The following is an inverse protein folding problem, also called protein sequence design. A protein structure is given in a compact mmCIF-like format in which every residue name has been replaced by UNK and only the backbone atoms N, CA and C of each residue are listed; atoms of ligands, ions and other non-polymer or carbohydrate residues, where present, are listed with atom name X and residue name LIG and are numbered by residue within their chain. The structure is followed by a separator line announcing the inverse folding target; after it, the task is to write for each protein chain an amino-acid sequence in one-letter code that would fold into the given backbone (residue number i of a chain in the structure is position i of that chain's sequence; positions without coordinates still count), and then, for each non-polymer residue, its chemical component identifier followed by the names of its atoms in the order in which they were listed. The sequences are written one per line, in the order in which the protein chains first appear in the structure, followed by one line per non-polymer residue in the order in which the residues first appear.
data_IF_299497368515
#
_entry.id   IF_299497368515
#
_cell.length_a   1.000
_cell.length_b   1.000
_cell.length_c   1.000
_cell.angle_alpha   90.00
_cell.angle_beta   90.00
_cell.angle_gamma   90.00
#
_symmetry.space_group_name_H-M   'P 1'
#
loop_
_entity.id
_entity.type
_entity.pdbx_description
1 polymer ?
#
# COMPACT_ATOMS: atom_id res chain seq x y z
N UNK A 1 -37.95 -37.39 1.49
CA UNK A 1 -36.51 -37.29 0.95
C UNK A 1 -36.00 -35.47 1.72
N UNK A 2 -35.61 -35.84 3.15
CA UNK A 2 -35.14 -34.50 4.06
C UNK A 2 -34.30 -33.46 2.55
N UNK A 3 -35.30 -32.03 2.94
CA UNK A 3 -34.44 -30.96 1.79
C UNK A 3 -33.70 -29.83 2.71
N UNK A 4 -33.16 -30.27 3.99
CA UNK A 4 -32.22 -29.80 4.78
C UNK A 4 -30.99 -29.70 4.31
N UNK A 5 -29.95 -30.56 3.60
CA UNK A 5 -28.76 -30.65 3.31
C UNK A 5 -28.71 -29.79 1.74
N UNK A 6 -29.81 -29.38 1.10
CA UNK A 6 -29.75 -28.62 0.14
C UNK A 6 -29.63 -27.05 0.62
N UNK A 7 -30.51 -26.62 1.45
CA UNK A 7 -30.72 -25.63 2.15
C UNK A 7 -29.46 -25.40 2.53
N UNK A 8 -28.33 -26.38 3.71
CA UNK A 8 -27.70 -25.88 3.92
C UNK A 8 -26.42 -25.75 3.18
N UNK A 9 -26.37 -26.30 1.97
CA UNK A 9 -25.50 -26.38 0.99
C UNK A 9 -25.75 -24.57 0.07
N UNK A 10 -26.74 -23.90 -0.04
CA UNK A 10 -27.42 -22.81 -0.44
C UNK A 10 -27.13 -21.86 0.58
N UNK A 11 -27.31 -21.85 1.49
CA UNK A 11 -26.49 -21.17 3.11
C UNK A 11 -25.82 -20.43 2.71
N UNK A 12 -24.67 -21.95 2.48
CA UNK A 12 -22.93 -22.05 2.71
C UNK A 12 -22.67 -21.00 1.51
N UNK A 13 -23.37 -20.76 0.13
CA UNK A 13 -22.93 -20.60 -0.92
C UNK A 13 -22.78 -18.72 -1.04
N UNK A 14 -24.79 -18.75 -0.39
CA UNK A 14 -24.92 -17.57 -0.60
C UNK A 14 -23.83 -16.50 0.96
N UNK A 15 -23.79 -17.45 1.64
CA UNK A 15 -22.70 -16.50 2.94
C UNK A 15 -20.81 -16.52 2.31
N UNK A 16 -20.89 -17.02 1.16
CA UNK A 16 -19.53 -16.92 0.55
C UNK A 16 -19.55 -15.73 -0.34
N UNK A 17 -20.56 -16.25 -0.84
CA UNK A 17 -21.16 -15.08 -2.36
C UNK A 17 -20.38 -13.68 -1.49
N UNK A 18 -21.58 -13.43 -0.25
CA UNK A 18 -21.97 -12.42 0.48
C UNK A 18 -20.27 -11.98 0.82
N UNK A 19 -19.21 -12.93 1.45
CA UNK A 19 -18.07 -12.69 2.20
C UNK A 19 -17.17 -12.37 1.26
N UNK A 20 -17.34 -13.22 -0.14
CA UNK A 20 -16.52 -12.31 -1.05
C UNK A 20 -16.75 -11.27 -1.37
N UNK A 21 -17.92 -10.44 -1.67
CA UNK A 21 -18.75 -8.96 -2.11
C UNK A 21 -18.04 -8.11 -1.43
N UNK A 22 -18.13 -8.62 0.16
CA UNK A 22 -17.77 -7.35 1.44
C UNK A 22 -16.34 -7.77 1.25
N UNK A 23 -15.55 -8.91 1.11
CA UNK A 23 -14.11 -8.60 1.38
C UNK A 23 -13.94 -7.54 -0.45
N UNK A 24 -14.22 -7.55 -1.22
CA UNK A 24 -13.98 -6.76 -2.41
C UNK A 24 -14.33 -5.21 -2.35
N UNK A 25 -15.25 -4.46 -1.20
CA UNK A 25 -15.61 -3.52 -0.59
C UNK A 25 -14.78 -2.93 0.71
N UNK A 26 -14.34 -3.50 1.50
CA UNK A 26 -13.81 -3.35 2.48
C UNK A 26 -12.54 -2.56 2.47
N UNK A 27 -11.75 -2.24 1.28
CA UNK A 27 -10.59 -1.96 0.80
C UNK A 27 -10.97 0.04 0.61
N UNK A 28 -12.32 0.08 -0.24
CA UNK A 28 -13.09 1.55 0.07
C UNK A 28 -13.00 2.09 0.93
N UNK A 29 -13.00 1.17 1.96
CA UNK A 29 -13.61 1.58 3.38
C UNK A 29 -12.48 2.42 4.47
N UNK A 30 -11.29 2.06 3.92
CA UNK A 30 -10.14 2.52 4.50
C UNK A 30 -9.21 3.17 3.62
N UNK A 31 -10.07 3.45 2.39
CA UNK A 31 -9.32 4.75 1.95
C UNK A 31 -9.90 6.24 2.34
N UNK A 32 -8.46 7.30 1.36
CA UNK A 32 -9.15 8.33 1.97
C UNK A 32 -9.33 9.65 0.60
N UNK A 33 -9.71 10.21 0.41
CA UNK A 33 -9.57 11.14 -0.42
C UNK A 33 -8.52 12.26 0.25
N UNK A 34 -7.52 13.23 -1.06
CA UNK A 34 -7.12 14.09 -0.48
C UNK A 34 -7.09 15.45 -1.20
N UNK A 35 -7.21 16.53 -0.81
CA UNK A 35 -7.93 17.80 -1.52
C UNK A 35 -6.42 18.66 -1.75
N UNK A 36 -5.20 17.92 -1.58
CA UNK A 36 -3.92 18.51 -1.46
C UNK A 36 -3.30 18.31 -2.82
N UNK A 37 -3.76 20.08 -3.58
CA UNK A 37 -2.76 19.61 -4.21
C UNK A 37 -1.56 20.04 -4.79
N UNK A 38 -0.60 18.94 -5.27
CA UNK A 38 1.00 18.38 -4.74
C UNK A 38 1.56 19.39 -6.01
N UNK A 39 2.57 19.79 -5.76
CA UNK A 39 3.47 20.74 -6.86
C UNK A 39 4.48 19.69 -6.95
N UNK A 40 4.61 19.00 -7.98
CA UNK A 40 5.75 17.94 -8.29
C UNK A 40 6.84 18.81 -9.05
N UNK A 41 6.71 20.09 -9.03
CA UNK A 41 8.16 20.83 -9.36
C UNK A 41 8.68 21.71 -8.83
N UNK A 42 8.39 21.18 -6.95
CA UNK A 42 8.70 22.49 -6.63
C UNK A 42 10.03 21.68 -6.23
N UNK A 43 11.37 22.49 -6.23
CA UNK A 43 12.50 21.74 -5.64
C UNK A 43 12.26 21.31 -3.82
N UNK A 44 11.88 22.19 -3.31
CA UNK A 44 12.01 22.58 -2.07
C UNK A 44 11.14 21.17 -1.45
N UNK A 45 10.24 20.76 -2.36
CA UNK A 45 9.39 19.43 -1.91
C UNK A 45 9.80 18.51 -2.31
N UNK A 46 10.30 18.16 -3.63
CA UNK A 46 11.41 17.65 -3.69
C UNK A 46 12.16 16.61 -2.83
N UNK A 47 13.20 17.76 -2.57
CA UNK A 47 14.13 17.71 -1.74
C UNK A 47 13.62 16.76 0.12
N UNK A 48 12.34 17.75 0.37
CA UNK A 48 12.02 17.37 1.48
C UNK A 48 11.34 15.33 1.08
N UNK A 49 10.98 15.52 0.00
CA UNK A 49 10.11 14.07 0.00
C UNK A 49 11.24 13.25 -0.37
N UNK A 50 12.64 13.55 -0.77
CA UNK A 50 13.84 12.09 -0.44
C UNK A 50 13.94 12.13 0.60
N UNK A 51 13.95 13.28 1.06
CA UNK A 51 14.58 13.07 2.74
C UNK A 51 13.66 11.84 3.26
N UNK A 52 12.04 12.07 3.41
CA UNK A 52 11.09 11.26 3.89
C UNK A 52 11.46 9.94 3.66
N UNK A 53 11.70 10.07 2.05
CA UNK A 53 11.57 8.37 1.57
C UNK A 53 12.76 7.78 1.80
N UNK A 54 13.72 8.23 2.06
CA UNK A 54 15.15 7.73 3.21
C UNK A 54 14.86 7.86 4.57
N UNK A 55 14.04 8.12 5.38
CA UNK A 55 13.67 7.82 6.29
C UNK A 55 12.68 7.17 6.46
N UNK A 56 11.97 6.38 5.66
CA UNK A 56 10.67 5.59 5.12
C UNK A 56 11.24 4.34 4.99
N UNK A 57 12.94 4.90 4.55
CA UNK A 57 13.22 3.51 3.80
C UNK A 57 12.78 2.16 3.24
N UNK A 58 12.09 3.37 2.04
CA UNK A 58 11.64 2.80 0.88
C UNK A 58 12.76 2.20 -0.65
N UNK A 59 13.88 2.77 -0.10
CA UNK A 59 14.88 2.19 -0.62
C UNK A 59 15.41 0.73 -0.48
N UNK A 60 15.46 0.22 0.83
CA UNK A 60 15.80 -1.07 1.04
C UNK A 60 14.64 -2.38 0.46
N UNK A 61 13.36 -2.37 0.71
CA UNK A 61 12.45 -2.93 -0.14
C UNK A 61 12.23 -2.98 -1.36
N UNK A 62 12.41 -1.69 -2.01
CA UNK A 62 12.08 -1.41 -3.10
C UNK A 62 13.16 -1.43 -4.35
N UNK A 63 14.53 -1.62 -4.10
CA UNK A 63 15.39 -2.36 -4.57
C UNK A 63 16.22 -3.40 -4.45
N UNK A 64 16.63 -4.10 -5.46
CA UNK A 64 17.91 -5.27 -5.16
C UNK A 64 19.06 -5.39 -5.63
N UNK A 65 19.80 -6.23 -5.09
CA UNK A 65 21.61 -5.52 -4.73
C UNK A 65 22.02 -5.59 -6.48
N UNK A 66 21.23 -5.72 -7.28
CA UNK A 66 22.24 -5.57 -8.41
C UNK A 66 21.05 -4.98 -9.32
N UNK A 67 19.99 -4.55 -8.49
CA UNK A 67 18.21 -3.79 -9.52
C UNK A 67 18.62 -2.28 -9.44
N UNK A 68 18.13 -1.82 -10.32
CA UNK A 68 17.72 -0.58 -10.33
C UNK A 68 16.73 0.11 -9.52
N UNK A 69 17.76 1.10 -8.52
CA UNK A 69 16.75 1.85 -7.75
C UNK A 69 14.92 2.15 -7.53
N UNK A 70 14.61 1.96 -6.66
CA UNK A 70 12.99 1.73 -6.49
C UNK A 70 12.45 0.83 -7.82
N UNK A 71 12.58 0.18 -8.58
CA UNK A 71 12.38 -0.97 -9.53
C UNK A 71 11.77 -1.81 -8.77
N UNK A 72 11.68 -2.39 -7.75
CA UNK A 72 11.28 -3.54 -6.60
C UNK A 72 11.60 -5.02 -6.91
N UNK A 73 11.09 -6.07 -6.65
CA UNK A 73 11.65 -7.32 -7.14
C UNK A 73 12.56 -8.09 -6.09
N UNK A 74 12.36 -7.45 -4.37
CA UNK A 74 13.54 -7.68 -3.39
C UNK A 74 12.74 -9.06 -3.52
N UNK A 75 12.84 -10.42 -2.93
CA UNK A 75 11.49 -11.21 -2.01
C UNK A 75 11.88 -10.98 -1.05
N UNK A 76 10.75 -10.85 -0.05
CA UNK A 76 10.38 -10.74 1.32
C UNK A 76 9.87 -12.21 1.81
N UNK A 77 10.74 -13.36 2.33
CA UNK A 77 10.29 -14.45 2.78
C UNK A 77 9.29 -14.66 3.58
N UNK A 78 8.38 -15.81 3.61
CA UNK A 78 6.99 -15.71 4.22
C UNK A 78 7.03 -17.18 4.41
N UNK A 79 6.80 -17.44 5.62
CA UNK A 79 6.58 -19.19 5.91
C UNK A 79 5.61 -20.00 4.87
N UNK A 80 4.70 -19.27 4.14
CA UNK A 80 3.87 -19.13 2.84
C UNK A 80 4.54 -19.38 1.63
N UNK A 81 5.40 -18.58 1.41
CA UNK A 81 6.27 -18.74 0.19
C UNK A 81 7.01 -16.92 -0.07
N UNK A 82 7.63 -16.32 -1.49
CA UNK A 82 8.18 -15.10 -1.55
C UNK A 82 7.39 -14.12 -1.39
N UNK A 83 7.01 -13.13 -1.14
CA UNK A 83 6.09 -12.17 -1.75
C UNK A 83 7.04 -11.10 -2.40
N UNK A 84 7.18 -10.41 -3.46
CA UNK A 84 8.03 -9.55 -4.22
C UNK A 84 7.45 -8.15 -4.13
N UNK A 85 8.54 -7.22 -3.58
CA UNK A 85 8.12 -5.96 -3.96
C UNK A 85 8.21 -5.26 -5.05
N UNK A 86 6.58 -4.69 -5.31
CA UNK A 86 6.55 -3.48 -6.32
C UNK A 86 7.74 -2.49 -6.67
N UNK A 87 7.45 -2.74 -8.29
CA UNK A 87 7.89 -1.37 -8.94
C UNK A 87 6.85 0.14 -8.16
N UNK A 88 8.25 0.81 -7.96
CA UNK A 88 7.51 2.52 -7.28
C UNK A 88 8.34 3.13 -7.96
N UNK A 89 8.76 3.28 -9.10
CA UNK A 89 9.40 4.27 -10.13
C UNK A 89 7.75 4.64 -10.75
N UNK A 90 8.22 5.79 -11.36
CA UNK A 90 7.46 6.64 -12.27
C UNK A 90 6.76 6.33 -13.42
N UNK A 91 7.57 5.03 -13.96
CA UNK A 91 6.93 4.08 -14.74
C UNK A 91 5.52 4.13 -15.07
N UNK A 92 5.26 4.59 -15.97
CA UNK A 92 3.75 4.14 -16.48
C UNK A 92 3.02 3.19 -16.93
N UNK A 93 3.71 1.88 -16.73
CA UNK A 93 3.68 0.83 -17.20
C UNK A 93 3.50 -0.14 -15.74
N UNK A 94 4.69 -0.45 -15.39
CA UNK A 94 5.43 -1.33 -14.25
C UNK A 94 5.58 -0.88 -13.00
N UNK A 95 5.09 0.81 -12.85
CA UNK A 95 5.58 1.41 -11.56
C UNK A 95 4.24 2.18 -11.40
N UNK A 96 4.57 3.28 -10.34
CA UNK A 96 3.47 4.22 -10.14
C UNK A 96 3.53 5.65 -10.69
N UNK A 97 3.86 5.49 -12.05
CA UNK A 97 3.77 6.70 -12.56
C UNK A 97 2.15 7.28 -13.40
N UNK A 98 1.18 6.19 -12.55
CA UNK A 98 0.07 6.68 -13.34
C UNK A 98 -0.98 6.93 -11.93
N UNK A 99 -0.06 7.14 -10.65
CA UNK A 99 -0.72 6.88 -9.84
C UNK A 99 -1.04 8.75 -9.16
N UNK A 100 -2.35 8.53 -8.72
CA UNK A 100 -2.65 9.83 -8.26
C UNK A 100 -1.92 10.65 -6.54
N UNK A 101 -2.07 11.64 -6.00
CA UNK A 101 -1.18 11.83 -4.84
C UNK A 101 -2.44 11.01 -3.93
N UNK A 102 -3.36 10.52 -4.29
CA UNK A 102 -4.40 10.07 -3.48
C UNK A 102 -4.09 8.43 -3.28
N UNK A 103 -4.18 8.34 -4.78
CA UNK A 103 -3.61 6.58 -5.06
C UNK A 103 -2.38 6.27 -4.01
N UNK A 104 -1.46 6.73 -4.20
CA UNK A 104 0.26 7.00 -3.20
C UNK A 104 -0.29 7.17 -1.99
N UNK A 105 -1.05 7.70 -1.27
CA UNK A 105 -1.77 8.29 0.14
C UNK A 105 -2.15 7.00 0.46
N UNK A 106 -3.22 6.57 -0.02
CA UNK A 106 -3.19 5.04 0.33
C UNK A 106 -3.47 3.93 0.00
N UNK A 107 -2.19 3.81 -1.05
CA UNK A 107 -0.88 2.54 -0.69
C UNK A 107 -0.09 2.66 0.40
N UNK A 108 0.54 4.15 0.79
CA UNK A 108 1.37 4.07 1.53
C UNK A 108 0.70 4.17 3.11
N UNK A 109 -0.37 4.98 3.50
CA UNK A 109 -0.71 5.09 4.63
C UNK A 109 -1.98 3.68 4.68
N UNK A 110 -2.47 3.53 3.90
CA UNK A 110 -3.80 2.16 3.58
C UNK A 110 -3.65 1.16 3.92
N UNK A 111 -2.75 0.80 2.87
CA UNK A 111 -2.58 -0.51 2.43
C UNK A 111 -3.14 -0.59 1.40
N UNK A 112 -3.77 0.12 0.69
CA UNK A 112 -4.63 -0.47 -0.63
C UNK A 112 -4.20 0.40 -1.51
N UNK A 113 -4.13 -0.45 -3.02
CA UNK A 113 -3.48 -0.39 -4.46
C UNK A 113 -4.56 0.56 -5.01
N UNK A 114 -4.21 1.07 -6.04
CA UNK A 114 -4.83 1.83 -7.13
C UNK A 114 -6.02 1.41 -7.70
N UNK A 115 -5.85 -0.25 -7.62
CA UNK A 115 -6.54 -0.76 -8.35
C UNK A 115 -7.82 -1.40 -7.23
N UNK A 116 -7.63 -0.62 -6.21
CA UNK A 116 -8.64 -1.09 -4.77
C UNK A 116 -8.61 -2.52 -4.54
N UNK A 117 -7.35 -2.95 -4.49
CA UNK A 117 -6.91 -4.10 -3.71
C UNK A 117 -5.68 -3.74 -2.36
N UNK A 118 -6.29 -5.16 -1.38
CA UNK A 118 -5.08 -4.58 -0.36
C UNK A 118 -3.71 -5.40 -0.56
N UNK A 119 -3.17 -4.69 -0.07
CA UNK A 119 -1.81 -4.71 0.32
C UNK A 119 -1.31 -5.74 1.11
N UNK A 120 -0.34 -6.94 0.68
CA UNK A 120 0.02 -7.64 2.21
C UNK A 120 0.81 -6.76 2.84
N UNK A 121 0.74 -6.98 4.37
CA UNK A 121 1.38 -6.57 5.34
C UNK A 121 2.77 -6.80 5.66
N UNK A 122 3.66 -7.63 4.34
CA UNK A 122 5.20 -7.18 3.94
C UNK A 122 5.45 -5.69 3.92
N UNK A 123 4.49 -5.04 3.24
CA UNK A 123 4.68 -3.83 3.15
C UNK A 123 3.61 -3.16 4.41
N UNK A 124 4.70 -2.14 5.49
CA UNK A 124 4.86 -1.95 6.66
C UNK A 124 3.61 -0.86 6.83
N UNK A 125 3.05 -0.45 5.88
CA UNK A 125 1.82 0.51 6.29
C UNK A 125 1.19 1.05 7.25
N UNK A 126 0.97 0.27 8.44
CA UNK A 126 0.75 0.22 9.39
C UNK A 126 1.50 1.30 10.31
N UNK A 127 2.52 1.18 9.90
CA UNK A 127 4.09 1.93 10.81
C UNK A 127 3.52 3.33 10.17
N UNK A 128 3.29 3.35 8.58
CA UNK A 128 2.99 4.59 7.89
C UNK A 128 1.53 5.34 8.45
N UNK A 129 0.85 4.91 8.89
CA UNK A 129 -0.51 5.44 8.74
C UNK A 129 -0.41 7.31 9.97
N UNK A 130 0.15 7.27 10.53
CA UNK A 130 0.61 8.41 11.29
C UNK A 130 1.66 9.52 10.66
N UNK A 131 2.23 9.07 9.51
CA UNK A 131 2.48 10.04 8.81
C UNK A 131 1.86 11.23 8.69
N UNK A 132 2.59 12.77 8.69
CA UNK A 132 1.19 13.15 7.62
C UNK A 132 1.65 13.71 6.37
N UNK A 133 -0.06 14.28 6.34
CA UNK A 133 -0.22 14.29 4.87
C UNK A 133 0.92 15.32 3.85
N UNK A 134 1.47 15.82 4.90
CA UNK A 134 2.29 17.09 4.02
C UNK A 134 3.73 16.06 3.28
N UNK A 135 4.57 15.54 4.34
CA UNK A 135 5.58 14.51 4.20
C UNK A 135 5.32 13.14 3.22
N UNK A 136 4.24 12.83 3.11
CA UNK A 136 3.32 12.20 1.67
C UNK A 136 3.31 12.81 0.85
N UNK A 137 2.73 13.88 0.54
CA UNK A 137 2.95 14.95 -0.50
C UNK A 137 4.13 15.15 -1.38
N UNK A 138 5.21 15.65 0.05
CA UNK A 138 6.71 15.68 -0.68
C UNK A 138 7.26 14.25 -1.02
N UNK A 139 6.82 13.51 -0.55
CA UNK A 139 7.40 11.97 -1.06
C UNK A 139 6.57 11.53 -2.58
N UNK A 140 5.53 11.98 -2.77
CA UNK A 140 4.82 11.97 -3.94
C UNK A 140 5.59 12.52 -4.93
N UNK A 141 5.54 13.78 -4.29
CA UNK A 141 6.08 14.77 -5.51
C UNK A 141 8.25 14.18 -5.91
N UNK A 142 8.84 14.07 -5.13
CA UNK A 142 10.12 13.10 -5.26
C UNK A 142 10.10 12.06 -6.05
N UNK A 143 8.78 11.12 -5.58
CA UNK A 143 8.71 9.74 -6.61
C UNK A 143 8.40 10.13 -7.99
N UNK A 144 7.52 10.75 -8.28
CA UNK A 144 7.13 11.66 -9.78
C UNK A 144 7.91 12.60 -10.31
N UNK A 145 9.31 13.35 -9.66
CA UNK A 145 9.60 14.13 -10.26
C UNK A 145 11.38 13.46 -10.53
N UNK A 146 11.89 12.74 -9.21
CA UNK A 146 13.30 13.11 -8.97
C UNK A 146 13.51 11.59 -9.39
N UNK A 147 12.95 10.69 -8.93
CA UNK A 147 13.52 9.14 -9.34
C UNK A 147 12.96 8.71 -10.88
N UNK A 148 14.56 8.03 -11.20
CA UNK A 148 13.97 7.69 -12.68
C UNK A 148 13.24 6.70 -12.99
N UNK A 149 12.20 6.70 -14.14
CA UNK A 149 11.37 5.74 -14.42
C UNK A 149 12.17 4.88 -14.91
N UNK A 150 11.77 3.26 -14.52
CA UNK A 150 12.46 2.05 -14.48
C UNK A 150 11.51 1.31 -14.93
N UNK A 151 11.31 1.21 -17.15
CA UNK A 151 10.31 -0.44 -17.24
C UNK A 151 10.56 -1.48 -16.54
N UNK A 152 9.89 -2.10 -15.25
CA UNK A 152 10.52 -3.33 -14.93
C UNK A 152 9.25 -4.18 -14.53
N UNK A 153 8.92 -5.34 -14.90
CA UNK A 153 7.49 -5.55 -15.14
C UNK A 153 7.77 -6.08 -13.21
N UNK A 154 6.36 -5.90 -12.71
CA UNK A 154 6.57 -6.69 -11.28
C UNK A 154 6.32 -7.99 -11.25
N UNK A 155 7.15 -8.63 -10.45
CA UNK A 155 6.90 -10.15 -10.19
C UNK A 155 6.04 -10.79 -9.27
N UNK A 156 5.46 -12.36 -9.90
CA UNK A 156 4.08 -12.15 -9.28
C UNK A 156 4.41 -12.97 -7.88
N UNK A 157 3.78 -12.97 -6.75
CA UNK A 157 4.36 -13.38 -5.14
C UNK A 157 4.14 -15.34 -5.51
N UNK A 158 5.29 -15.82 -4.55
CA UNK A 158 5.03 -17.47 -4.99
C UNK A 158 4.56 -18.02 -3.73
N UNK A 159 3.46 -17.62 -3.65
CA UNK A 159 2.28 -17.72 -2.48
C UNK A 159 1.21 -18.91 -3.59
N UNK A 160 0.73 -20.03 -2.05
CA UNK A 160 -0.35 -20.73 -2.88
C UNK A 160 -1.51 -19.89 -3.19
N UNK A 161 -2.36 -21.08 -4.23
CA UNK A 161 -3.38 -20.31 -5.13
C UNK A 161 -4.47 -19.44 -3.79
N UNK A 162 -5.08 -20.21 -2.43
CA UNK A 162 -5.94 -19.20 -2.07
C UNK A 162 -5.41 -18.33 -0.97
N UNK A 163 -3.74 -18.09 -0.71
CA UNK A 163 -3.07 -16.76 -0.43
C UNK A 163 -2.90 -15.85 -1.26
N UNK A 164 -2.96 -16.20 -2.18
CA UNK A 164 -2.79 -15.12 -3.45
C UNK A 164 -4.69 -14.10 -3.81
N UNK A 165 -5.40 -14.68 -3.02
CA UNK A 165 -6.46 -13.98 -2.86
C UNK A 165 -6.49 -12.47 -2.62
N UNK A 166 -6.64 -11.53 -3.05
CA UNK A 166 -6.72 -9.78 -2.07
C UNK A 166 -7.61 -10.03 -1.09
N UNK A 167 -9.02 -10.11 -1.22
CA UNK A 167 -10.49 -10.12 -0.54
C UNK A 167 -10.17 -10.70 0.92
N UNK A 168 -9.86 -12.04 1.01
CA UNK A 168 -9.41 -11.90 2.37
C UNK A 168 -8.59 -11.16 3.62
N UNK A 169 -7.36 -10.64 2.47
CA UNK A 169 -6.71 -9.78 3.77
C UNK A 169 -7.38 -8.59 3.60
N UNK A 170 -8.82 -7.94 3.01
CA UNK A 170 -8.89 -6.66 3.51
C UNK A 170 -9.63 -7.21 4.99
N UNK A 171 -10.51 -8.25 5.22
CA UNK A 171 -11.05 -8.93 6.08
C UNK A 171 -9.66 -8.73 7.40
N UNK A 172 -8.45 -8.88 7.08
CA UNK A 172 -7.26 -9.08 8.07
C UNK A 172 -7.10 -7.25 8.14
N UNK A 173 -6.76 -6.89 7.72
CA UNK A 173 -7.25 -5.58 7.87
C UNK A 173 -8.14 -4.66 8.36
N UNK A 174 -9.55 -4.71 8.54
CA UNK A 174 -10.14 -4.88 9.24
C UNK A 174 -10.37 -4.92 10.45
N UNK A 175 -9.78 -5.78 10.54
CA UNK A 175 -9.59 -6.53 12.20
C UNK A 175 -8.60 -6.31 13.21
N UNK A 176 -7.42 -6.33 11.92
CA UNK A 176 -6.00 -6.26 12.88
C UNK A 176 -5.46 -5.32 12.57
N UNK A 177 -5.71 -4.29 11.46
CA UNK A 177 -5.00 -2.83 11.27
C UNK A 177 -6.04 -1.50 11.02
N UNK A 178 -6.60 -1.16 12.26
CA UNK A 178 -7.97 -0.31 12.53
C UNK A 178 -6.75 0.99 12.03
N UNK A 179 -7.47 2.06 11.73
CA UNK A 179 -7.12 3.64 11.01
C UNK A 179 -6.41 4.20 12.34
N UNK A 180 -5.50 4.55 12.67
CA UNK A 180 -5.07 5.95 13.27
C UNK A 180 -5.04 6.90 12.54
N UNK A 181 -4.93 7.90 13.89
CA UNK A 181 -4.85 9.14 13.25
C UNK A 181 -3.39 9.93 13.75
N UNK A 182 -2.80 10.45 13.55
CA UNK A 182 -1.35 11.10 14.61
C UNK A 182 -1.69 12.17 15.40
N UNK A 183 -1.51 12.20 16.42
CA UNK A 183 -2.08 13.35 17.63
C UNK A 183 -1.03 13.26 18.91
N UNK A 184 -0.55 14.94 18.04
CA UNK A 184 0.98 15.09 18.81
C UNK A 184 1.20 15.25 20.05
N UNK A 185 2.03 14.63 20.79
CA UNK A 185 1.71 14.47 22.44
C UNK A 185 2.38 15.70 23.05
N UNK A 186 3.14 16.54 22.09
CA UNK A 186 4.21 18.11 22.47
C UNK A 186 3.82 19.22 21.74
N UNK A 187 3.63 19.89 21.89
CA UNK A 187 3.41 21.40 21.75
C UNK A 187 4.69 21.96 21.02
N UNK A 188 5.77 20.84 21.34
CA UNK A 188 7.34 21.46 20.73
C UNK A 188 7.17 20.86 19.54
N UNK A 189 7.38 21.70 18.24
CA UNK A 189 7.30 21.07 16.68
C UNK A 189 8.27 20.29 16.33
N UNK A 190 9.45 20.59 17.24
CA UNK A 190 10.54 19.67 16.90
C UNK A 190 10.25 17.68 17.61
N UNK A 191 10.01 17.97 18.75
CA UNK A 191 9.23 16.91 19.38
C UNK A 191 8.16 16.42 18.84
N UNK A 192 6.95 17.12 18.56
CA UNK A 192 6.11 16.86 17.79
C UNK A 192 6.41 15.54 16.29
N UNK A 193 6.92 16.34 15.72
CA UNK A 193 7.36 15.66 14.60
C UNK A 193 8.57 14.60 14.82
N UNK A 194 9.04 13.96 15.69
CA UNK A 194 9.95 13.03 16.19
C UNK A 194 8.88 11.85 16.60
N UNK A 195 8.32 12.27 17.37
CA UNK A 195 6.94 11.04 17.71
C UNK A 195 6.05 10.34 16.32
#
# INVERSE_FOLDING_TARGET
MKKWPLIIIMAAIVGLILAFIIGQILPNMRTSSSDIEVNITDPALIKQGEYVARTADCVACHTTLDGETYAGGLPMLTPLGAIYSTNITPDKETGIGQYTFTDFKNAVKHGVRRDNKALYPAMPYPSYQLMPDEDLAAMYAFFMSDVKPVKQANLKSELPPVTNWRWPLAYWQAMFDPKRDFVAESDDAVLARGQ
#
